data_IF_574293297185
#
_entry.id   IF_574293297185
#
_cell.length_a   1.000
_cell.length_b   1.000
_cell.length_c   1.000
_cell.angle_alpha   90.00
_cell.angle_beta   90.00
_cell.angle_gamma   90.00
#
_symmetry.space_group_name_H-M   'P 1'
#
loop_
_entity.id
_entity.type
_entity.pdbx_description
1 polymer ?
#
# COMPACT_ATOMS: atom_id res chain seq x y z
N UNK A 1 23.46 -31.75 -43.99
CA UNK A 1 22.12 -30.76 -43.69
C UNK A 1 21.35 -32.03 -42.43
N UNK A 2 21.72 -30.96 -41.59
CA UNK A 2 21.39 -32.02 -39.83
C UNK A 2 19.72 -32.13 -39.68
N UNK A 3 19.47 -33.25 -38.79
CA UNK A 3 18.31 -33.99 -38.10
C UNK A 3 17.86 -33.07 -36.97
N UNK A 4 18.14 -31.96 -37.12
CA UNK A 4 17.60 -30.31 -36.08
C UNK A 4 15.91 -29.89 -36.70
N UNK A 5 16.04 -29.85 -38.01
CA UNK A 5 14.86 -29.34 -38.47
C UNK A 5 13.66 -30.23 -38.76
N UNK A 6 13.60 -31.66 -38.73
CA UNK A 6 12.95 -32.64 -38.49
C UNK A 6 11.82 -32.41 -37.27
N UNK A 7 11.81 -32.23 -36.21
CA UNK A 7 11.59 -32.18 -34.68
C UNK A 7 10.75 -30.31 -34.66
N UNK A 8 11.20 -29.46 -35.87
CA UNK A 8 10.28 -28.56 -35.55
C UNK A 8 8.92 -28.24 -36.32
N UNK A 9 8.95 -28.61 -37.28
CA UNK A 9 7.73 -28.93 -38.08
C UNK A 9 6.83 -29.87 -37.98
N UNK A 10 7.02 -30.80 -37.06
CA UNK A 10 5.69 -31.77 -36.36
C UNK A 10 5.43 -31.00 -35.22
N UNK A 11 5.92 -30.06 -34.29
CA UNK A 11 5.46 -29.00 -33.16
C UNK A 11 4.35 -28.02 -33.73
N UNK A 12 4.41 -27.14 -35.08
CA UNK A 12 3.59 -26.55 -35.73
C UNK A 12 2.13 -27.06 -35.94
N UNK A 13 2.04 -28.27 -36.62
CA UNK A 13 0.98 -28.99 -36.67
C UNK A 13 -0.26 -29.42 -35.58
N UNK A 14 0.46 -29.24 -34.26
CA UNK A 14 -0.84 -29.56 -33.18
C UNK A 14 -1.33 -28.44 -32.31
N UNK A 15 -0.86 -27.58 -33.01
CA UNK A 15 -1.52 -26.02 -32.37
C UNK A 15 -2.67 -25.70 -33.31
N UNK A 16 -3.05 -26.03 -34.46
CA UNK A 16 -4.04 -25.47 -35.48
C UNK A 16 -5.50 -26.11 -35.12
N UNK A 17 -5.44 -27.56 -33.97
CA UNK A 17 -6.45 -28.53 -34.16
C UNK A 17 -7.57 -28.48 -33.06
N UNK A 18 -7.42 -27.47 -32.07
CA UNK A 18 -8.06 -27.62 -30.59
C UNK A 18 -9.04 -26.42 -30.45
N UNK A 19 -9.77 -25.40 -30.95
CA UNK A 19 -10.73 -24.42 -31.02
C UNK A 19 -11.00 -23.70 -31.74
N UNK A 20 -12.19 -25.01 -32.40
CA UNK A 20 -13.45 -24.74 -33.33
C UNK A 20 -14.54 -24.66 -32.18
N UNK A 21 -15.42 -23.76 -32.41
CA UNK A 21 -16.93 -24.08 -31.68
C UNK A 21 -17.36 -24.29 -31.01
N UNK A 22 -17.70 -23.28 -30.26
CA UNK A 22 -19.21 -22.80 -29.97
C UNK A 22 -19.93 -21.75 -29.36
N UNK A 23 -20.46 -21.52 -30.61
CA UNK A 23 -21.76 -20.35 -30.53
C UNK A 23 -23.05 -20.91 -29.98
N UNK A 24 -23.92 -19.97 -29.12
CA UNK A 24 -24.77 -20.04 -28.88
C UNK A 24 -25.91 -18.62 -28.13
N UNK A 25 -26.48 -18.27 -29.46
CA UNK A 25 -27.53 -17.65 -30.40
C UNK A 25 -28.87 -17.68 -29.49
N UNK A 26 -28.69 -16.57 -28.17
CA UNK A 26 -30.49 -16.48 -27.85
C UNK A 26 -30.99 -15.06 -28.08
N UNK A 27 -32.04 -15.05 -29.04
CA UNK A 27 -32.30 -13.20 -29.20
C UNK A 27 -34.06 -13.57 -28.72
N UNK A 28 -34.46 -12.92 -28.00
CA UNK A 28 -36.04 -12.64 -28.27
C UNK A 28 -36.60 -11.36 -26.81
N UNK A 29 -36.43 -9.97 -27.24
CA UNK A 29 -37.78 -9.21 -27.53
C UNK A 29 -38.92 -8.85 -26.94
N UNK A 30 -38.78 -7.90 -26.52
CA UNK A 30 -40.48 -7.43 -25.90
C UNK A 30 -41.17 -7.35 -24.74
N UNK A 31 -42.15 -6.22 -23.92
CA UNK A 31 -42.39 -5.36 -24.16
C UNK A 31 -42.89 -4.69 -23.19
N UNK A 32 -43.03 -3.40 -22.93
CA UNK A 32 -43.62 -1.98 -22.37
C UNK A 32 -44.69 -3.01 -20.93
N UNK A 33 -44.61 -1.72 -19.86
CA UNK A 33 -45.94 -0.82 -19.76
C UNK A 33 -45.34 -0.23 -18.49
N UNK A 34 -45.90 0.96 -18.47
CA UNK A 34 -46.86 1.91 -17.43
C UNK A 34 -46.67 1.91 -15.94
N UNK A 35 -46.10 3.01 -15.34
CA UNK A 35 -46.56 3.89 -14.29
C UNK A 35 -47.97 3.16 -13.10
N UNK A 36 -47.16 3.35 -12.16
CA UNK A 36 -48.26 3.82 -11.05
C UNK A 36 -47.38 4.65 -9.47
N UNK A 37 -47.80 6.52 -9.27
CA UNK A 37 -47.49 6.63 -8.27
C UNK A 37 -47.96 6.15 -7.11
N UNK A 38 -47.57 6.38 -5.70
CA UNK A 38 -48.28 6.78 -4.35
C UNK A 38 -47.63 8.08 -4.06
N UNK A 39 -47.94 9.33 -4.34
CA UNK A 39 -48.82 9.88 -2.67
C UNK A 39 -48.09 10.66 -1.33
N UNK A 40 -47.75 11.42 -1.63
CA UNK A 40 -47.00 12.18 -0.60
C UNK A 40 -48.23 12.80 0.83
N UNK A 41 -47.92 12.09 1.36
CA UNK A 41 -49.10 12.96 3.19
C UNK A 41 -47.92 13.99 3.42
N UNK A 42 -48.49 15.23 4.18
CA UNK A 42 -47.40 16.08 5.01
C UNK A 42 -47.76 15.67 5.95
N UNK A 43 -46.78 15.96 6.99
CA UNK A 43 -46.20 15.83 8.31
C UNK A 43 -46.22 17.11 8.83
N UNK A 44 -47.16 17.79 9.70
CA UNK A 44 -47.37 18.84 10.42
C UNK A 44 -46.26 18.77 11.72
N UNK A 45 -45.49 19.57 11.56
CA UNK A 45 -44.72 20.00 13.04
C UNK A 45 -45.04 21.34 13.29
N UNK A 46 -45.73 21.69 14.11
CA UNK A 46 -45.89 22.64 15.20
C UNK A 46 -44.56 22.82 16.23
N UNK A 47 -43.71 23.96 16.23
CA UNK A 47 -43.55 24.77 17.86
C UNK A 47 -42.67 25.96 17.27
N UNK A 48 -43.11 26.92 17.92
CA UNK A 48 -42.44 28.29 17.91
C UNK A 48 -41.94 28.17 19.78
N UNK A 49 -41.04 29.02 20.44
CA UNK A 49 -40.37 30.08 20.05
C UNK A 49 -38.87 30.24 20.51
N UNK A 50 -38.65 32.11 19.44
CA UNK A 50 -37.46 32.39 19.52
C UNK A 50 -36.88 32.71 20.97
N UNK A 51 -35.35 32.71 21.09
CA UNK A 51 -34.73 32.90 22.04
C UNK A 51 -34.73 33.97 22.59
N UNK A 52 -35.49 34.87 23.38
CA UNK A 52 -34.81 36.10 24.03
C UNK A 52 -33.06 36.39 24.30
N UNK A 53 -32.94 37.76 23.61
CA UNK A 53 -31.11 38.04 24.15
C UNK A 53 -31.37 38.80 25.98
N UNK A 54 -30.53 37.46 26.87
CA UNK A 54 -30.41 37.94 27.92
C UNK A 54 -28.98 38.53 28.34
N UNK A 55 -28.65 39.27 28.74
CA UNK A 55 -27.69 40.32 28.84
C UNK A 55 -26.39 39.85 29.72
N UNK A 56 -25.08 40.26 29.73
CA UNK A 56 -24.00 40.00 29.95
C UNK A 56 -23.46 39.70 31.51
N UNK A 57 -23.50 38.42 31.90
CA UNK A 57 -22.56 38.19 33.28
C UNK A 57 -20.95 37.84 33.29
N UNK A 58 -20.34 38.68 33.14
CA UNK A 58 -18.29 38.39 33.16
C UNK A 58 -18.28 38.14 34.96
N UNK A 59 -17.56 36.73 34.74
CA UNK A 59 -17.19 36.39 36.23
C UNK A 59 -15.93 35.19 35.45
N UNK A 60 -14.61 35.05 36.12
CA UNK A 60 -14.25 33.85 36.77
C UNK A 60 -13.66 32.65 36.15
N UNK A 61 -12.56 32.91 35.29
CA UNK A 61 -11.42 32.14 35.08
C UNK A 61 -11.32 31.06 35.67
N UNK A 62 -11.63 29.92 35.81
CA UNK A 62 -11.36 28.63 36.83
C UNK A 62 -10.46 27.52 35.46
N UNK A 63 -9.54 28.11 35.83
CA UNK A 63 -7.91 27.50 35.52
C UNK A 63 -8.21 25.77 35.05
N UNK A 64 -9.04 25.41 34.31
CA UNK A 64 -8.96 23.71 33.87
C UNK A 64 -8.35 23.68 33.12
N UNK A 65 -7.07 23.28 33.44
CA UNK A 65 -5.72 23.00 32.85
C UNK A 65 -6.37 21.63 32.00
N UNK A 66 -6.56 22.14 30.74
CA UNK A 66 -6.96 21.01 29.79
C UNK A 66 -5.52 20.59 29.30
N UNK A 67 -4.76 19.79 29.86
CA UNK A 67 -3.98 18.79 28.76
C UNK A 67 -4.17 18.76 27.40
N UNK A 68 -4.48 19.24 26.94
CA UNK A 68 -4.58 18.89 25.27
C UNK A 68 -3.61 17.74 24.81
N UNK A 69 -4.29 16.55 24.91
CA UNK A 69 -3.67 14.93 24.53
C UNK A 69 -3.50 15.32 23.18
N UNK A 70 -2.16 15.11 22.71
CA UNK A 70 -1.83 15.36 21.14
C UNK A 70 -2.54 14.09 20.89
N UNK A 71 -3.52 14.15 19.77
CA UNK A 71 -3.83 12.81 19.22
C UNK A 71 -3.28 13.04 18.03
N UNK A 72 -2.15 11.71 18.01
CA UNK A 72 -1.66 11.21 16.29
C UNK A 72 -2.67 11.43 15.33
N UNK A 73 -2.13 12.28 13.92
CA UNK A 73 -3.12 11.42 12.82
C UNK A 73 -3.26 10.33 12.84
N UNK A 74 -4.11 9.79 11.92
CA UNK A 74 -4.09 8.73 10.74
C UNK A 74 -2.83 8.62 10.16
N UNK A 75 -2.25 9.15 9.44
CA UNK A 75 -1.14 9.28 8.44
C UNK A 75 0.11 8.44 9.23
N UNK A 76 0.37 9.37 10.67
CA UNK A 76 1.53 9.23 11.65
C UNK A 76 0.96 7.50 12.75
N UNK A 77 -0.42 7.60 12.58
CA UNK A 77 -0.45 5.86 12.89
C UNK A 77 -0.63 4.70 11.80
N UNK A 78 -0.71 5.51 10.54
CA UNK A 78 -0.11 4.06 9.64
C UNK A 78 1.24 3.88 9.53
N UNK A 79 2.12 5.26 9.61
CA UNK A 79 3.46 5.16 10.07
C UNK A 79 4.23 4.05 10.67
N UNK A 80 2.90 4.29 12.17
CA UNK A 80 3.08 3.69 13.62
C UNK A 80 3.10 1.94 12.94
N UNK A 81 2.31 1.78 12.09
CA UNK A 81 2.19 0.16 11.84
C UNK A 81 3.29 -0.27 11.23
N UNK A 82 3.75 0.63 10.01
CA UNK A 82 4.70 0.21 9.33
C UNK A 82 6.23 0.09 10.17
N UNK A 83 6.43 1.20 10.89
CA UNK A 83 7.90 0.94 11.76
C UNK A 83 7.56 -0.36 12.40
N UNK A 84 6.92 -1.30 12.34
CA UNK A 84 6.68 -2.53 13.28
C UNK A 84 6.55 -3.95 12.58
N UNK A 85 6.18 -3.52 11.32
CA UNK A 85 5.71 -4.92 10.18
C UNK A 85 6.75 -4.76 8.68
N UNK A 86 7.15 -3.51 9.06
CA UNK A 86 8.19 -2.85 7.44
C UNK A 86 7.32 -2.57 5.78
N UNK A 87 8.33 -1.78 5.36
CA UNK A 87 7.36 -1.60 4.01
C UNK A 87 7.29 -2.23 2.90
N UNK A 88 6.64 -3.68 3.60
CA UNK A 88 7.05 -4.47 2.72
C UNK A 88 5.59 -4.91 1.36
N UNK A 89 5.56 -3.92 0.61
CA UNK A 89 4.07 -3.67 -0.20
C UNK A 89 3.14 -4.35 0.07
N UNK A 90 2.53 -3.87 1.23
CA UNK A 90 1.34 -3.82 2.17
C UNK A 90 0.77 -2.49 1.93
N UNK A 91 -0.86 -2.57 1.68
CA UNK A 91 -1.90 -1.57 1.70
C UNK A 91 -2.65 -1.55 3.17
N UNK A 92 -2.34 -0.34 3.51
CA UNK A 92 -3.07 0.12 4.85
C UNK A 92 -3.93 0.98 4.77
N UNK A 93 -5.51 0.59 5.18
CA UNK A 93 -6.81 1.11 4.32
C UNK A 93 -6.77 1.48 5.85
N UNK A 94 -7.61 3.08 5.83
CA UNK A 94 -8.40 3.47 6.99
C UNK A 94 -9.65 2.69 7.16
N UNK A 95 -10.15 1.69 7.88
CA UNK A 95 -11.77 1.50 8.21
C UNK A 95 -12.02 2.38 8.88
N UNK A 96 -11.95 2.80 9.86
CA UNK A 96 -12.75 3.41 10.84
C UNK A 96 -11.60 4.52 12.04
N UNK A 97 -12.01 5.77 11.62
CA UNK A 97 -11.61 6.99 12.08
C UNK A 97 -11.66 7.20 13.71
N UNK A 98 -12.73 6.54 14.35
CA UNK A 98 -12.93 6.87 15.46
C UNK A 98 -13.87 5.63 16.78
N UNK A 99 -12.65 4.30 16.62
CA UNK A 99 -13.68 3.38 16.91
C UNK A 99 -13.22 3.48 18.26
N UNK A 100 -14.56 3.48 19.42
CA UNK A 100 -14.22 3.30 20.69
C UNK A 100 -14.54 1.71 21.58
N UNK A 101 -13.30 2.16 21.86
CA UNK A 101 -13.14 0.57 22.61
C UNK A 101 -12.73 0.64 24.24
N UNK A 102 -13.61 0.43 24.57
CA UNK A 102 -13.52 1.26 26.17
C UNK A 102 -13.62 1.58 26.61
N UNK A 103 -12.51 2.40 26.99
CA UNK A 103 -11.98 4.19 27.76
C UNK A 103 -11.81 4.84 26.74
N UNK A 104 -10.65 4.50 25.44
CA UNK A 104 -10.00 4.59 24.57
C UNK A 104 -10.57 4.64 23.17
N UNK A 105 -9.89 5.39 22.91
CA UNK A 105 -10.39 5.68 20.67
C UNK A 105 -9.21 5.50 20.13
N UNK A 106 -9.73 4.83 18.65
CA UNK A 106 -8.32 4.16 17.89
C UNK A 106 -8.61 4.31 17.05
N UNK A 107 -7.56 4.40 15.97
CA UNK A 107 -7.81 3.97 14.30
C UNK A 107 -7.96 2.82 14.24
N UNK A 108 -8.68 2.81 13.24
CA UNK A 108 -9.09 1.17 12.76
C UNK A 108 -8.18 0.84 11.50
N UNK A 109 -7.20 0.45 11.06
CA UNK A 109 -6.57 -0.24 10.11
C UNK A 109 -6.81 -1.54 9.20
N UNK A 110 -7.35 -1.82 8.15
CA UNK A 110 -7.00 -3.10 7.22
C UNK A 110 -5.66 -2.74 6.64
N UNK A 111 -5.05 -4.32 6.95
CA UNK A 111 -3.37 -4.24 6.41
C UNK A 111 -3.92 -5.71 4.97
N UNK A 112 -3.64 -5.44 4.05
CA UNK A 112 -3.67 -6.42 2.51
C UNK A 112 -2.45 -6.57 2.13
N UNK A 113 -1.89 -7.60 1.37
CA UNK A 113 -0.98 -6.99 0.42
C UNK A 113 -1.78 -7.44 -0.88
N UNK A 114 -0.70 -8.19 -2.28
CA UNK A 114 -1.10 -8.49 -3.47
C UNK A 114 -2.55 -9.10 -3.83
N UNK A 115 -2.99 -10.28 -2.56
CA UNK A 115 -3.52 -11.43 -2.92
C UNK A 115 -4.94 -10.85 -1.44
N UNK A 116 -4.37 -11.07 -0.74
CA UNK A 116 -5.81 -11.11 0.56
C UNK A 116 -5.35 -9.65 1.42
N UNK A 117 -6.94 -9.94 2.02
CA UNK A 117 -7.04 -8.99 3.38
C UNK A 117 -6.00 -10.12 4.37
N UNK A 118 -5.56 -9.40 4.92
CA UNK A 118 -3.88 -10.00 6.31
C UNK A 118 -4.94 -9.56 8.02
N UNK A 119 -5.66 -10.74 8.29
CA UNK A 119 -6.36 -10.57 9.58
C UNK A 119 -5.34 -10.97 10.48
N UNK A 120 -5.65 -10.42 12.01
CA UNK A 120 -7.09 -9.28 12.42
C UNK A 120 -6.72 -7.87 11.70
N UNK A 121 -7.72 -7.23 11.90
CA UNK A 121 -7.24 -5.58 11.52
C UNK A 121 -6.25 -4.75 12.66
N UNK A 122 -5.83 -3.68 12.68
CA UNK A 122 -5.12 -3.47 13.42
C UNK A 122 -5.93 -1.86 13.85
N UNK A 123 -5.58 -2.26 15.21
CA UNK A 123 -6.06 -0.39 16.05
C UNK A 123 -4.91 -0.09 16.58
N UNK A 124 -4.68 1.16 16.14
CA UNK A 124 -3.52 2.22 16.86
C UNK A 124 -4.16 3.26 17.64
N UNK A 125 -4.18 3.45 18.73
CA UNK A 125 -4.76 4.34 20.08
C UNK A 125 -4.03 5.59 19.86
N UNK A 126 -5.16 6.36 19.86
CA UNK A 126 -5.28 7.97 19.07
C UNK A 126 -4.10 8.56 19.95
N UNK A 127 -3.65 8.27 21.38
CA UNK A 127 -2.90 9.20 22.12
C UNK A 127 -1.54 8.77 22.12
N UNK A 128 -1.85 7.91 22.22
CA UNK A 128 -0.13 6.95 22.79
C UNK A 128 0.53 6.17 21.49
N UNK A 129 -0.37 5.82 20.44
CA UNK A 129 -0.29 4.99 19.16
C UNK A 129 -0.05 3.40 19.50
N UNK A 130 -0.31 2.93 21.13
CA UNK A 130 -0.70 1.65 21.29
C UNK A 130 -1.60 0.97 20.19
N UNK A 131 -1.08 -0.60 19.60
CA UNK A 131 -0.83 -1.15 18.60
C UNK A 131 -1.88 -2.53 19.24
N UNK A 132 -3.16 -2.45 18.80
CA UNK A 132 -3.56 -4.18 19.26
C UNK A 132 -4.52 -4.37 17.63
N UNK A 133 -4.24 -5.84 18.22
CA UNK A 133 -5.02 -6.79 16.91
C UNK A 133 -6.72 -6.67 17.23
N UNK A 134 -7.04 -6.24 16.08
CA UNK A 134 -9.20 -6.54 16.36
C UNK A 134 -9.48 -7.77 15.51
N UNK A 135 -10.25 -8.21 16.47
CA UNK A 135 -10.69 -9.61 15.58
C UNK A 135 -12.17 -9.19 14.90
N UNK A 136 -12.36 -10.01 14.25
CA UNK A 136 -14.02 -9.95 13.46
C UNK A 136 -15.08 -10.00 14.39
N UNK A 137 -14.93 -10.77 15.73
CA UNK A 137 -15.92 -10.58 16.58
C UNK A 137 -15.74 -9.37 17.77
N UNK A 138 -15.14 -8.19 16.63
CA UNK A 138 -14.85 -7.19 18.01
C UNK A 138 -14.04 -7.24 19.45
N UNK A 139 -13.32 -8.77 19.63
CA UNK A 139 -12.44 -8.65 20.56
C UNK A 139 -10.87 -8.22 20.31
N UNK A 140 -10.34 -7.78 20.76
CA UNK A 140 -8.61 -7.19 20.79
C UNK A 140 -7.18 -8.25 21.51
N UNK A 141 -6.92 -8.12 20.72
CA UNK A 141 -5.24 -9.23 20.92
C UNK A 141 -4.44 -8.18 20.65
N UNK A 142 -3.40 -8.87 21.43
CA UNK A 142 -1.93 -7.83 21.68
C UNK A 142 -1.52 -7.88 19.81
N UNK A 143 -0.63 -6.95 19.58
CA UNK A 143 -0.36 -6.84 18.17
C UNK A 143 0.93 -7.63 18.13
N UNK A 144 1.50 -8.35 19.41
CA UNK A 144 2.51 -8.70 18.95
C UNK A 144 1.99 -10.51 18.51
N UNK A 145 0.87 -10.70 18.31
CA UNK A 145 0.14 -12.04 17.95
C UNK A 145 -0.38 -11.75 16.36
N UNK A 146 -0.25 -10.94 15.96
CA UNK A 146 -0.77 -10.14 14.23
C UNK A 146 0.14 -11.51 13.07
N UNK A 147 -0.25 -11.92 11.98
CA UNK A 147 0.58 -12.37 11.19
C UNK A 147 2.09 -12.04 10.52
N UNK A 148 2.18 -10.69 10.70
CA UNK A 148 2.96 -9.40 10.02
C UNK A 148 3.67 -9.24 11.75
N UNK A 149 3.76 -9.17 12.49
CA UNK A 149 4.56 -9.33 13.63
C UNK A 149 5.99 -9.94 13.78
N UNK A 150 7.16 -9.23 13.41
CA UNK A 150 8.26 -9.42 13.62
C UNK A 150 8.61 -10.83 14.08
N UNK A 151 9.17 -11.92 13.94
CA UNK A 151 9.13 -13.54 14.12
C UNK A 151 9.95 -13.44 15.08
N UNK A 152 11.32 -12.46 15.36
CA UNK A 152 12.30 -12.38 16.34
C UNK A 152 12.02 -11.06 17.39
N UNK A 153 10.95 -11.01 17.37
CA UNK A 153 10.15 -10.82 18.41
C UNK A 153 11.09 -8.85 18.57
N UNK A 154 11.63 -8.56 18.06
CA UNK A 154 12.20 -6.66 17.68
C UNK A 154 11.22 -6.14 17.59
N UNK A 155 10.27 -6.00 17.70
CA UNK A 155 9.28 -4.94 17.65
C UNK A 155 9.80 -3.34 18.19
N UNK A 156 11.58 -3.16 18.07
CA UNK A 156 12.13 -2.20 18.28
C UNK A 156 11.80 -0.86 17.06
N UNK A 157 11.77 0.26 17.51
CA UNK A 157 12.20 1.08 16.62
C UNK A 157 13.31 0.90 15.95
N UNK A 158 13.84 -0.32 15.30
CA UNK A 158 15.08 -0.55 14.38
C UNK A 158 14.40 0.42 13.25
N UNK A 159 15.25 1.19 12.83
CA UNK A 159 15.62 2.15 11.72
C UNK A 159 15.43 0.91 10.27
N UNK A 160 14.10 0.19 10.02
CA UNK A 160 13.99 -0.87 9.48
C UNK A 160 14.73 -0.37 8.02
N UNK A 161 15.46 -1.09 7.31
CA UNK A 161 16.25 -0.21 6.53
C UNK A 161 14.63 -0.21 5.00
N UNK A 162 15.22 1.49 4.71
CA UNK A 162 13.79 2.00 4.25
C UNK A 162 14.12 1.96 2.88
N UNK A 163 13.09 2.49 2.00
CA UNK A 163 12.91 2.75 0.45
C UNK A 163 14.28 3.94 0.40
N UNK A 164 14.45 5.03 1.66
CA UNK A 164 15.07 6.32 1.56
C UNK A 164 16.55 5.23 1.96
N UNK A 165 16.98 4.88 2.72
CA UNK A 165 17.94 4.00 3.16
C UNK A 165 18.39 2.98 1.88
N UNK A 166 17.89 2.39 1.12
CA UNK A 166 17.97 1.76 -0.33
C UNK A 166 18.14 3.05 -1.34
N UNK A 167 17.95 3.67 -1.63
CA UNK A 167 18.07 4.72 -2.59
C UNK A 167 19.15 5.64 -2.44
N UNK A 168 19.70 5.80 -0.81
CA UNK A 168 20.71 6.55 -0.52
C UNK A 168 22.03 5.19 -0.44
N UNK A 169 21.81 3.50 -0.70
CA UNK A 169 22.57 3.13 -0.29
C UNK A 169 22.95 2.89 -2.44
N UNK A 170 22.33 3.18 -2.92
CA UNK A 170 22.05 2.71 -4.70
C UNK A 170 22.91 4.15 -5.16
N UNK A 171 22.47 5.39 -4.78
CA UNK A 171 23.66 6.45 -4.87
C UNK A 171 25.06 6.51 -4.09
N UNK A 172 25.42 5.42 -3.54
CA UNK A 172 26.88 5.45 -3.17
C UNK A 172 28.11 4.92 -4.50
N UNK A 173 26.83 3.68 -5.55
CA UNK A 173 27.69 3.40 -6.85
C UNK A 173 27.05 4.91 -7.91
N UNK A 174 29.11 4.34 -8.76
CA UNK A 174 29.03 5.45 -9.55
C UNK A 174 27.73 5.34 -11.01
N UNK A 175 27.57 6.07 -11.79
CA UNK A 175 26.92 6.74 -13.17
C UNK A 175 27.59 4.90 -14.26
N UNK A 176 28.84 4.92 -13.74
CA UNK A 176 29.16 3.79 -14.96
C UNK A 176 29.09 2.58 -14.33
N UNK A 177 28.63 2.04 -13.36
CA UNK A 177 28.55 0.82 -12.27
C UNK A 177 27.24 0.55 -12.52
N UNK A 178 25.83 1.90 -12.34
CA UNK A 178 24.73 1.55 -12.52
C UNK A 178 24.21 1.85 -14.18
N UNK A 179 25.76 2.00 -15.60
CA UNK A 179 25.48 1.96 -16.38
C UNK A 179 23.89 3.13 -16.62
N UNK A 180 24.44 4.24 -16.17
CA UNK A 180 24.31 5.53 -16.64
C UNK A 180 24.71 6.68 -17.34
N UNK A 181 24.21 7.56 -17.69
CA UNK A 181 25.16 8.57 -18.16
C UNK A 181 25.40 9.59 -17.67
N UNK A 182 25.14 10.13 -16.28
CA UNK A 182 25.05 10.67 -14.98
C UNK A 182 24.92 10.40 -14.12
N UNK A 183 25.61 10.83 -12.79
CA UNK A 183 25.31 10.71 -11.18
C UNK A 183 23.18 10.54 -11.23
N UNK A 184 23.13 9.50 -9.70
CA UNK A 184 21.94 9.64 -9.96
C UNK A 184 21.12 10.35 -9.66
N UNK A 185 21.58 11.66 -8.79
CA UNK A 185 21.13 12.82 -8.39
C UNK A 185 20.30 13.27 -9.49
N UNK A 186 20.69 13.33 -10.63
CA UNK A 186 20.20 14.13 -11.86
C UNK A 186 18.50 13.22 -12.70
N UNK A 187 18.87 12.55 -11.98
CA UNK A 187 17.23 11.81 -12.29
C UNK A 187 15.72 11.93 -11.62
N UNK A 188 14.78 11.43 -11.96
CA UNK A 188 13.73 11.59 -11.38
C UNK A 188 13.69 10.07 -11.07
N UNK A 189 13.67 9.22 -9.87
CA UNK A 189 13.37 8.25 -8.80
C UNK A 189 11.85 8.20 -8.65
N UNK A 190 11.09 7.20 -9.21
CA UNK A 190 10.37 6.58 -9.36
C UNK A 190 9.91 5.08 -8.09
N UNK A 191 9.96 4.90 -7.10
CA UNK A 191 10.24 3.84 -6.38
C UNK A 191 8.22 3.02 -6.51
N UNK A 192 9.00 1.37 -6.75
CA UNK A 192 7.96 0.52 -6.93
C UNK A 192 7.21 0.70 -5.14
N UNK A 193 5.21 0.68 -5.51
CA UNK A 193 4.72 0.29 -4.27
C UNK A 193 4.36 -1.00 -3.38
N UNK A 194 5.36 -1.96 -4.17
CA UNK A 194 5.71 -3.11 -3.75
C UNK A 194 7.09 -3.95 -3.33
N UNK A 195 7.50 -4.63 -2.69
CA UNK A 195 8.99 -5.22 -2.88
C UNK A 195 8.46 -6.72 -3.51
N UNK A 196 9.36 -6.61 -4.41
CA UNK A 196 9.95 -8.16 -5.67
C UNK A 196 11.18 -8.63 -5.15
N UNK A 197 10.68 -9.51 -5.38
CA UNK A 197 11.44 -10.70 -5.15
C UNK A 197 12.81 -11.08 -6.51
N UNK A 198 13.49 -10.52 -6.12
CA UNK A 198 14.78 -10.95 -6.98
C UNK A 198 15.69 -12.29 -6.56
N UNK A 199 15.60 -13.07 -7.69
CA UNK A 199 15.76 -14.35 -7.90
C UNK A 199 15.58 -15.33 -6.80
N UNK A 200 14.43 -15.53 -6.86
CA UNK A 200 13.04 -15.89 -6.10
C UNK A 200 13.69 -16.14 -4.43
N UNK A 201 14.69 -15.64 -4.00
CA UNK A 201 14.49 -15.19 -2.72
C UNK A 201 15.21 -14.05 -1.97
N UNK A 202 15.00 -12.84 -2.45
CA UNK A 202 15.33 -11.70 -1.89
C UNK A 202 14.39 -10.60 -2.48
N UNK A 203 13.70 -10.07 -0.97
CA UNK A 203 13.09 -9.18 -1.22
C UNK A 203 13.72 -8.12 -1.38
N UNK A 204 13.17 -6.72 -2.38
CA UNK A 204 14.04 -6.31 -2.89
C UNK A 204 12.67 -4.54 -2.60
N UNK A 205 13.39 -3.47 -2.29
CA UNK A 205 12.76 -2.65 -3.27
C UNK A 205 13.41 -1.87 -3.98
N UNK A 206 11.93 -1.70 -5.37
CA UNK A 206 12.33 -1.48 -7.24
C UNK A 206 12.27 -0.30 -7.03
N UNK A 207 13.43 -0.01 -7.51
CA UNK A 207 13.84 1.37 -7.69
C UNK A 207 13.71 2.00 -9.85
N UNK A 208 12.65 3.04 -9.64
CA UNK A 208 12.87 3.12 -11.46
C UNK A 208 13.67 4.26 -11.42
N UNK A 209 14.32 4.75 -12.60
CA UNK A 209 15.37 5.64 -12.85
C UNK A 209 14.63 6.46 -13.85
N UNK A 210 14.10 7.47 -13.99
CA UNK A 210 14.01 8.31 -15.42
C UNK A 210 14.83 9.55 -15.45
N UNK A 211 15.27 9.74 -16.54
CA UNK A 211 15.53 11.20 -17.31
C UNK A 211 14.63 11.81 -17.67
N UNK A 212 14.21 12.89 -16.97
CA UNK A 212 13.29 14.17 -17.31
C UNK A 212 13.73 14.98 -18.45
N UNK A 213 12.56 14.86 -19.79
CA UNK A 213 12.77 15.67 -20.92
C UNK A 213 11.86 16.72 -21.47
N UNK A 214 11.31 17.19 -20.26
CA UNK A 214 10.28 18.59 -20.20
C UNK A 214 8.74 17.58 -20.39
N UNK A 215 8.81 17.26 -21.58
CA UNK A 215 7.28 16.83 -21.82
C UNK A 215 6.96 15.30 -21.46
N UNK A 216 7.68 14.53 -21.67
CA UNK A 216 8.12 12.80 -20.95
C UNK A 216 9.20 12.67 -19.96
N UNK A 217 9.27 11.23 -19.40
CA UNK A 217 9.97 10.80 -18.75
C UNK A 217 10.56 9.49 -19.79
N UNK A 218 11.87 9.51 -19.77
CA UNK A 218 12.39 8.27 -20.50
C UNK A 218 13.48 7.21 -19.35
N UNK A 219 13.02 6.34 -19.87
CA UNK A 219 13.24 4.93 -18.91
C UNK A 219 14.61 5.22 -18.54
N UNK A 220 15.40 4.87 -17.95
CA UNK A 220 17.38 5.05 -18.09
C UNK A 220 17.33 3.32 -17.07
N UNK A 221 16.42 2.94 -16.38
CA UNK A 221 17.06 1.57 -15.87
C UNK A 221 16.11 1.13 -14.72
N UNK A 222 16.05 0.32 -14.11
CA UNK A 222 15.37 -0.49 -12.99
C UNK A 222 16.45 -0.65 -12.09
N UNK A 223 16.40 -0.50 -10.87
CA UNK A 223 17.52 -1.26 -9.55
C UNK A 223 16.77 -1.61 -8.62
N UNK A 224 17.56 -2.64 -7.96
CA UNK A 224 16.75 -3.55 -6.58
C UNK A 224 17.57 -3.71 -5.59
N UNK A 225 17.14 -2.95 -4.17
CA UNK A 225 18.10 -3.10 -2.95
C UNK A 225 18.04 -4.23 -2.34
N UNK A 226 18.21 -5.29 -1.55
CA UNK A 226 17.51 -6.06 -0.69
C UNK A 226 17.07 -5.54 0.51
N UNK A 227 15.82 -5.28 1.11
CA UNK A 227 15.32 -5.22 2.14
C UNK A 227 16.43 -5.02 3.41
N UNK A 228 17.29 -5.84 3.56
CA UNK A 228 18.50 -6.04 4.69
C UNK A 228 19.65 -5.21 3.54
N UNK A 229 19.63 -4.08 2.85
CA UNK A 229 20.18 -3.47 2.28
C UNK A 229 22.23 -4.28 1.69
N UNK A 230 21.53 -5.72 2.13
CA UNK A 230 22.90 -6.16 1.69
C UNK A 230 23.76 -6.31 0.10
N UNK A 231 22.28 -6.62 -1.05
CA UNK A 231 22.65 -6.59 -1.98
C UNK A 231 21.85 -5.42 -2.91
N UNK A 232 22.74 -4.98 -4.15
CA UNK A 232 21.61 -4.13 -5.11
C UNK A 232 22.05 -4.71 -6.30
N UNK A 233 20.98 -4.90 -7.18
CA UNK A 233 20.63 -5.36 -8.61
C UNK A 233 20.44 -4.63 -10.14
N UNK A 234 20.60 -4.59 -10.71
CA UNK A 234 20.10 -4.20 -12.02
C UNK A 234 19.42 -5.01 -12.57
N UNK A 235 18.27 -4.47 -13.27
CA UNK A 235 17.51 -5.31 -14.04
C UNK A 235 18.11 -5.32 -15.59
N UNK A 236 18.69 -6.33 -16.61
CA UNK A 236 18.14 -6.43 -17.87
C UNK A 236 17.12 -7.15 -18.80
N UNK A 237 16.51 -5.79 -18.97
CA UNK A 237 15.66 -6.13 -19.86
C UNK A 237 15.58 -6.55 -20.95
N UNK A 238 16.91 -7.13 -21.86
CA UNK A 238 16.78 -7.92 -22.73
C UNK A 238 17.22 -9.26 -22.15
N UNK A 239 17.54 -9.51 -21.71
CA UNK A 239 18.44 -11.11 -20.75
C UNK A 239 16.74 -11.45 -19.71
N UNK A 240 16.05 -10.70 -19.64
CA UNK A 240 14.67 -10.77 -18.37
C UNK A 240 15.69 -11.01 -16.96
N UNK A 241 16.55 -10.96 -16.96
CA UNK A 241 17.21 -11.40 -15.59
C UNK A 241 18.02 -9.53 -14.54
N UNK A 242 18.32 -10.67 -13.37
CA UNK A 242 18.89 -9.22 -12.35
C UNK A 242 20.47 -9.48 -12.40
N UNK A 243 20.89 -8.38 -12.46
CA UNK A 243 22.52 -8.58 -12.36
C UNK A 243 23.24 -7.84 -10.92
N UNK A 244 23.77 -8.39 -9.96
CA UNK A 244 24.08 -8.30 -8.70
C UNK A 244 25.33 -7.22 -9.19
N UNK A 245 25.10 -6.00 -8.72
CA UNK A 245 26.09 -4.87 -8.87
C UNK A 245 27.10 -4.81 -7.43
N UNK A 246 27.93 -4.72 -7.53
CA UNK A 246 29.21 -5.05 -6.77
C UNK A 246 29.78 -3.32 -6.13
N UNK A 247 29.87 -3.38 -4.64
CA UNK A 247 29.94 -2.10 -4.08
C UNK A 247 31.80 -1.85 -4.43
N UNK A 248 32.20 -0.75 -5.38
CA UNK A 248 33.36 -0.71 -5.26
C UNK A 248 33.92 -0.13 -4.07
N UNK A 249 34.68 -0.61 -2.84
CA UNK A 249 34.98 -0.17 -1.77
C UNK A 249 36.47 1.06 -2.00
#
# INVERSE_FOLDING_TARGET
MGKKHKKIWLLVMFVVALFTMTACKGKSDTDSKETEKPTQTPLTVTATPTPTPTDAAQETEEESSNETTAVISSESAAKRILGVIGERGYYIELVNENLAVGKKTYYEFQISDSSEIISPNVLVEKISGELLGYNNDGSTVEFSTHPLYPADGNSGENSAFTKEDALNKLKELTAETLNLAKELDNYTIIFDDWSTKVNDALDCYGINVYEDMGDRMNFMGRYFVSVDGRKIFREDSVEEKFIELEQVH
#
